data_IF_356935928104
#
_entry.id   IF_356935928104
#
_cell.length_a   1.000
_cell.length_b   1.000
_cell.length_c   1.000
_cell.angle_alpha   90.00
_cell.angle_beta   90.00
_cell.angle_gamma   90.00
#
_symmetry.space_group_name_H-M   'P 1'
#
loop_
_entity.id
_entity.type
_entity.pdbx_description
1 polymer ?
#
# COMPACT_ATOMS: atom_id res chain seq x y z
N UNK A 1 -21.79 4.71 -1.01
CA UNK A 1 -21.10 3.74 0.07
C UNK A 1 -20.90 2.51 -0.54
N UNK A 2 -19.43 2.29 0.00
CA UNK A 2 -18.63 0.91 -1.11
C UNK A 2 -19.27 -0.65 0.07
N UNK A 3 -19.98 -1.16 -0.51
CA UNK A 3 -20.66 -2.62 -0.08
C UNK A 3 -19.50 -3.31 0.49
N UNK A 4 -19.34 -3.62 1.97
CA UNK A 4 -18.16 -4.52 1.77
C UNK A 4 -18.59 -6.11 2.12
N UNK A 5 -17.78 -7.29 1.52
CA UNK A 5 -18.22 -8.55 1.22
C UNK A 5 -16.78 -9.49 1.78
N UNK A 6 -17.17 -10.38 2.46
CA UNK A 6 -16.19 -11.08 3.16
C UNK A 6 -17.17 -12.53 2.92
N UNK A 7 -15.72 -13.34 2.69
CA UNK A 7 -15.93 -15.47 3.08
C UNK A 7 -15.49 -15.13 4.88
N UNK A 8 -15.73 -15.83 5.43
CA UNK A 8 -15.28 -16.11 6.82
C UNK A 8 -14.08 -17.39 6.77
N UNK A 9 -13.21 -16.96 7.18
CA UNK A 9 -11.92 -17.56 7.30
C UNK A 9 -10.65 -17.73 8.47
N UNK A 10 -9.93 -18.52 8.78
CA UNK A 10 -8.53 -18.48 9.27
C UNK A 10 -7.12 -18.37 8.11
N UNK A 11 -6.50 -17.63 8.69
CA UNK A 11 -5.26 -17.54 7.57
C UNK A 11 -4.00 -17.43 8.40
N UNK A 12 -3.37 -18.65 8.36
CA UNK A 12 -2.29 -18.72 8.99
C UNK A 12 -1.16 -17.99 8.99
N UNK A 13 0.09 -17.51 9.61
CA UNK A 13 1.38 -16.39 9.67
C UNK A 13 2.03 -17.30 8.54
N UNK A 14 1.70 -18.56 7.94
CA UNK A 14 3.19 -18.85 6.38
C UNK A 14 2.27 -19.14 5.76
N UNK A 15 0.98 -18.49 5.17
CA UNK A 15 0.44 -18.09 4.07
C UNK A 15 -0.11 -17.22 3.55
N UNK A 16 0.87 -16.35 2.84
CA UNK A 16 0.77 -15.55 2.15
C UNK A 16 1.62 -15.24 0.52
N UNK A 17 1.63 -14.62 -0.24
CA UNK A 17 2.12 -14.24 -1.55
C UNK A 17 3.19 -13.28 -1.46
N UNK A 18 4.38 -13.25 -1.91
CA UNK A 18 5.18 -11.93 -1.70
C UNK A 18 5.41 -11.55 -2.96
N UNK A 19 5.46 -10.23 -3.26
CA UNK A 19 5.67 -9.22 -3.97
C UNK A 19 6.57 -8.07 -3.55
N UNK A 20 7.57 -7.59 -4.63
CA UNK A 20 9.14 -6.90 -3.99
C UNK A 20 8.94 -5.80 -5.25
N UNK A 21 8.78 -4.63 -4.32
CA UNK A 21 9.21 -3.06 -4.08
C UNK A 21 10.71 -2.70 -4.16
N UNK A 22 11.29 -1.51 -4.87
CA UNK A 22 12.72 -1.53 -4.71
C UNK A 22 13.05 -1.54 -3.50
N UNK A 23 12.35 -1.40 -2.40
CA UNK A 23 12.81 -1.10 -0.89
C UNK A 23 11.93 -1.42 0.30
N UNK A 24 10.62 -2.52 -0.29
CA UNK A 24 9.35 -3.55 0.15
C UNK A 24 9.87 -4.46 -0.10
N UNK A 25 9.41 -5.67 0.75
CA UNK A 25 8.76 -6.97 0.81
C UNK A 25 7.43 -6.75 1.41
N UNK A 26 6.79 -7.27 0.23
CA UNK A 26 5.22 -6.74 0.33
C UNK A 26 4.90 -8.15 0.78
N UNK A 27 4.12 -8.51 1.52
CA UNK A 27 3.11 -9.71 1.69
C UNK A 27 1.69 -9.78 1.96
N UNK A 28 1.07 -10.17 0.72
CA UNK A 28 -0.24 -10.42 0.28
C UNK A 28 -0.83 -11.62 1.50
N UNK A 29 -2.02 -11.24 1.98
CA UNK A 29 -2.16 -12.18 3.03
C UNK A 29 -3.31 -12.75 2.88
N UNK A 30 -4.36 -11.14 2.02
CA UNK A 30 -6.01 -11.87 2.01
C UNK A 30 -5.85 -11.02 1.12
N UNK A 31 -6.36 -11.50 -0.36
CA UNK A 31 -6.51 -11.30 -1.41
C UNK A 31 -7.85 -12.01 -2.37
N UNK A 32 -8.36 -12.92 -1.49
CA UNK A 32 -9.39 -13.41 -1.91
C UNK A 32 -10.70 -13.39 -0.77
N UNK A 33 -11.99 -14.14 -1.66
CA UNK A 33 -13.18 -13.91 -0.45
C UNK A 33 -13.49 -12.36 -0.23
N UNK A 34 -13.63 -11.96 -1.04
CA UNK A 34 -14.58 -10.77 -1.20
C UNK A 34 -13.60 -9.20 -1.36
N UNK A 35 -13.83 -8.15 -1.12
CA UNK A 35 -13.33 -6.94 -1.37
C UNK A 35 -12.43 -6.30 -0.03
N UNK A 36 -12.05 -7.16 1.02
CA UNK A 36 -11.21 -6.12 1.89
C UNK A 36 -9.79 -7.45 1.97
N UNK A 37 -8.74 -6.47 1.66
CA UNK A 37 -7.87 -7.46 1.37
C UNK A 37 -7.22 -6.92 2.59
N UNK A 38 -5.62 -7.73 2.75
CA UNK A 38 -4.67 -7.45 4.19
C UNK A 38 -3.17 -8.14 3.85
N UNK A 39 -2.50 -6.77 3.66
CA UNK A 39 -1.10 -6.51 3.33
C UNK A 39 -0.20 -6.32 4.52
N UNK A 40 0.72 -6.95 4.52
CA UNK A 40 2.05 -6.92 5.32
C UNK A 40 3.21 -5.95 4.53
N UNK A 41 3.77 -4.82 4.81
CA UNK A 41 4.85 -4.03 4.32
C UNK A 41 5.62 -4.52 5.42
N UNK A 42 7.11 -4.69 4.70
CA UNK A 42 8.43 -4.52 5.34
C UNK A 42 9.22 -3.86 4.76
N UNK A 43 9.16 -2.79 5.36
CA UNK A 43 10.03 -1.20 4.29
C UNK A 43 11.16 -1.48 4.42
N UNK A 44 12.57 -1.31 4.04
CA UNK A 44 13.82 -0.10 4.39
C UNK A 44 13.27 0.91 4.13
N UNK A 45 14.83 2.31 4.30
CA UNK A 45 14.68 3.57 3.93
C UNK A 45 13.86 3.92 2.77
N UNK A 46 13.30 4.59 3.10
CA UNK A 46 12.65 5.09 1.72
C UNK A 46 11.80 6.77 1.52
N UNK A 47 11.56 6.97 0.27
CA UNK A 47 11.19 8.08 0.39
C UNK A 47 9.89 8.19 0.19
N UNK A 48 9.40 6.87 -0.36
CA UNK A 48 7.92 6.75 -0.76
C UNK A 48 7.67 6.94 -2.34
N UNK A 49 6.31 6.58 -2.54
CA UNK A 49 5.59 7.16 -3.58
C UNK A 49 5.38 8.59 -3.83
N UNK A 50 5.34 9.64 -4.99
CA UNK A 50 4.32 10.95 -4.98
C UNK A 50 3.21 10.70 -4.16
N UNK A 51 3.17 11.89 -3.60
CA UNK A 51 1.65 11.48 -3.11
C UNK A 51 0.55 11.52 -4.21
N UNK A 52 -0.16 10.97 -3.96
CA UNK A 52 -1.64 10.01 -5.00
C UNK A 52 -2.64 9.80 -4.02
N UNK A 53 -3.45 9.07 -4.62
CA UNK A 53 -5.07 9.01 -4.41
C UNK A 53 -5.51 7.82 -5.20
N UNK A 54 -6.06 6.79 -4.82
CA UNK A 54 -6.76 5.74 -5.27
C UNK A 54 -8.09 5.21 -4.81
N UNK A 55 -9.04 4.36 -5.61
CA UNK A 55 -10.38 4.12 -5.58
C UNK A 55 -11.07 3.42 -4.26
N UNK A 56 -9.84 3.33 -3.88
CA UNK A 56 -10.32 2.19 -2.61
C UNK A 56 -10.00 2.77 -1.11
N UNK A 57 -10.66 2.40 -0.29
CA UNK A 57 -10.41 3.01 1.31
C UNK A 57 -9.38 2.23 1.73
N UNK A 58 -8.16 2.90 2.60
CA UNK A 58 -6.63 2.32 2.86
C UNK A 58 -6.88 2.66 4.53
N UNK A 59 -5.87 1.54 5.45
CA UNK A 59 -6.18 1.60 6.93
C UNK A 59 -4.57 1.24 6.74
N UNK A 60 -3.49 2.32 7.17
CA UNK A 60 -2.22 1.65 7.32
C UNK A 60 -1.98 1.55 9.03
N UNK A 61 -1.46 0.94 9.21
CA UNK A 61 -1.05 0.37 10.83
C UNK A 61 0.26 0.27 11.12
N UNK A 62 1.08 0.93 12.02
CA UNK A 62 2.35 1.14 12.36
C UNK A 62 2.27 -0.42 13.30
N UNK A 63 3.52 -1.46 12.92
CA UNK A 63 3.41 -2.65 13.96
C UNK A 63 4.42 -2.37 14.72
N UNK A 64 5.94 -1.75 13.54
CA UNK A 64 7.44 -2.26 13.99
C UNK A 64 8.44 -0.84 13.87
N UNK A 65 9.41 -0.13 14.22
CA UNK A 65 9.63 0.81 13.33
C UNK A 65 9.01 2.63 13.32
N UNK A 66 9.65 3.01 12.40
CA UNK A 66 9.23 4.87 12.14
C UNK A 66 9.22 4.89 10.96
N UNK A 67 7.82 5.00 10.55
CA UNK A 67 7.50 5.91 9.34
C UNK A 67 6.83 7.54 9.21
N UNK A 68 6.88 7.87 8.33
CA UNK A 68 5.77 9.54 8.67
C UNK A 68 5.09 9.11 7.34
N UNK A 69 3.34 9.54 7.79
CA UNK A 69 2.35 9.64 6.83
C UNK A 69 2.51 11.28 6.39
N UNK A 70 1.90 11.31 4.64
CA UNK A 70 1.55 12.45 4.43
C UNK A 70 0.06 12.44 4.28
N UNK A 71 -0.50 13.39 4.88
CA UNK A 71 -1.93 13.83 4.50
C UNK A 71 -2.29 15.10 4.91
N UNK A 72 -2.90 15.40 3.68
CA UNK A 72 -3.60 17.20 3.74
C UNK A 72 -2.42 18.27 3.97
N UNK A 73 -1.15 17.50 3.02
CA UNK A 73 0.15 18.47 2.76
C UNK A 73 0.93 18.43 4.16
N UNK A 74 0.27 17.86 4.80
CA UNK A 74 1.24 17.96 6.36
C UNK A 74 2.10 16.31 6.95
N UNK A 75 3.18 16.24 6.84
CA UNK A 75 3.93 15.28 7.27
C UNK A 75 3.79 14.89 8.94
N UNK A 76 2.86 13.49 9.47
CA UNK A 76 3.19 13.34 10.76
C UNK A 76 4.07 11.94 10.70
N UNK A 77 5.28 12.29 11.72
CA UNK A 77 5.68 10.89 11.94
C UNK A 77 5.31 9.87 13.25
N UNK A 78 5.28 8.47 13.25
CA UNK A 78 4.89 8.04 14.21
C UNK A 78 5.45 6.28 14.58
N UNK A 79 5.50 5.78 15.45
CA UNK A 79 5.67 4.80 15.90
C UNK A 79 5.07 3.84 15.69
N UNK A 80 5.12 2.09 16.39
CA UNK A 80 4.26 1.43 16.83
C UNK A 80 3.06 1.92 17.10
N UNK A 81 1.65 1.58 16.80
CA UNK A 81 0.09 1.73 17.41
C UNK A 81 -0.19 3.42 16.38
N UNK A 82 0.59 3.88 15.92
CA UNK A 82 0.16 4.70 14.89
C UNK A 82 -0.64 4.50 13.77
N UNK A 83 -1.60 4.99 13.28
CA UNK A 83 -3.01 4.39 12.53
C UNK A 83 -3.19 5.71 11.66
N UNK A 84 -2.88 5.69 10.29
CA UNK A 84 -3.25 6.54 9.25
C UNK A 84 -4.61 5.61 8.35
N UNK A 85 -5.97 6.69 8.61
CA UNK A 85 -7.24 6.25 7.67
C UNK A 85 -7.52 6.66 6.76
N UNK A 86 -7.68 6.50 5.63
CA UNK A 86 -7.57 6.98 4.36
C UNK A 86 -9.18 6.48 3.60
N UNK A 87 -10.08 7.58 3.54
CA UNK A 87 -11.16 7.10 2.83
C UNK A 87 -10.98 6.95 0.64
N UNK A 88 -11.28 6.43 0.40
CA UNK A 88 -11.14 6.52 -1.18
C UNK A 88 -11.11 7.55 -1.83
N UNK A 89 -9.93 7.96 -2.42
CA UNK A 89 -9.57 9.35 -2.79
C UNK A 89 -8.75 10.77 -2.35
N UNK A 90 -8.74 9.64 -1.20
CA UNK A 90 -7.59 10.64 -0.16
C UNK A 90 -6.36 10.71 -0.83
N UNK A 91 -5.60 12.21 -1.09
CA UNK A 91 -4.17 11.91 -1.20
C UNK A 91 -3.75 12.00 -0.01
N UNK A 92 -2.68 11.28 -0.40
CA UNK A 92 -1.27 10.48 1.08
C UNK A 92 0.14 9.93 0.43
N UNK A 93 0.95 10.12 0.99
CA UNK A 93 2.10 9.37 0.81
C UNK A 93 2.56 8.94 1.84
N UNK A 94 3.77 7.99 1.66
CA UNK A 94 4.16 7.45 3.34
C UNK A 94 5.31 6.93 2.81
N UNK A 95 6.25 7.19 3.41
CA UNK A 95 8.20 7.13 3.84
C UNK A 95 8.68 6.51 5.50
N UNK A 96 9.41 5.85 4.85
CA UNK A 96 10.44 5.44 6.20
C UNK A 96 12.06 6.19 6.18
N UNK A 97 11.92 6.72 7.04
CA UNK A 97 12.87 8.27 7.12
C UNK A 97 14.21 7.22 6.96
N UNK A 98 14.43 6.24 8.35
CA UNK A 98 15.68 5.62 8.20
C UNK A 98 14.73 4.24 9.18
N UNK A 99 16.15 3.21 8.63
CA UNK A 99 15.37 2.09 9.53
C UNK A 99 15.00 0.89 8.67
N UNK A 100 14.12 -0.06 9.36
CA UNK A 100 13.53 -1.08 8.89
C UNK A 100 11.94 -0.57 9.55
N UNK A 101 10.78 -0.49 8.65
CA UNK A 101 9.76 -0.65 9.46
C UNK A 101 8.68 -1.56 8.98
N UNK A 102 7.84 -1.90 9.64
CA UNK A 102 6.47 -3.01 9.63
C UNK A 102 5.39 -2.41 9.47
N UNK A 103 4.31 -2.29 8.48
CA UNK A 103 2.99 -1.96 8.64
C UNK A 103 2.07 -2.78 8.09
N UNK A 104 0.56 -3.01 8.87
CA UNK A 104 -0.48 -3.83 8.57
C UNK A 104 -1.05 -3.10 7.53
N UNK A 105 -1.29 -2.40 6.00
CA UNK A 105 -2.43 -1.88 5.75
C UNK A 105 -3.47 -2.76 5.52
N UNK A 106 -4.68 -2.75 5.64
CA UNK A 106 -6.18 -3.04 5.47
C UNK A 106 -6.69 -2.19 4.05
N UNK A 107 -6.91 -2.67 2.85
CA UNK A 107 -8.12 -1.87 1.87
C UNK A 107 -9.10 -2.37 1.55
N UNK A 108 -10.13 -1.85 1.32
CA UNK A 108 -11.39 -1.73 1.13
C UNK A 108 -11.87 -1.59 -0.40
N UNK A 109 -12.78 -2.32 -0.96
CA UNK A 109 -13.29 -1.62 -2.43
C UNK A 109 -12.29 -2.28 -3.79
N UNK A 110 -12.19 -1.48 -4.85
CA UNK A 110 -11.09 -1.98 -5.84
C UNK A 110 -10.21 -3.19 -5.20
N UNK A 111 -9.74 -4.00 -5.69
CA UNK A 111 -8.22 -4.82 -5.54
C UNK A 111 -7.63 -4.30 -5.75
N UNK A 112 -6.56 -4.27 -4.47
CA UNK A 112 -5.16 -3.51 -4.57
C UNK A 112 -4.02 -4.55 -5.40
N UNK A 113 -4.01 -5.36 -5.03
CA UNK A 113 -3.30 -6.87 -5.43
C UNK A 113 -2.85 -6.79 -6.66
N UNK A 114 -3.78 -6.69 -7.42
CA UNK A 114 -3.72 -6.53 -9.36
C UNK A 114 -2.43 -5.46 -9.46
N UNK A 115 -2.69 -4.30 -9.11
CA UNK A 115 -1.65 -3.54 -9.25
C UNK A 115 -0.03 -3.40 -8.30
N UNK A 116 -0.62 -4.13 -7.40
CA UNK A 116 1.05 -4.62 -6.80
C UNK A 116 1.82 -5.84 -7.11
N UNK A 117 0.79 -6.78 -7.77
CA UNK A 117 1.59 -7.60 -8.75
C UNK A 117 2.56 -7.19 -10.09
N UNK A 118 1.46 -6.30 -10.58
CA UNK A 118 2.13 -5.85 -12.12
C UNK A 118 3.14 -4.56 -11.81
N UNK A 119 3.28 -3.63 -10.78
CA UNK A 119 4.30 -2.80 -10.41
C UNK A 119 5.21 -3.77 -9.89
N UNK A 120 5.52 -4.69 -9.10
CA UNK A 120 6.61 -5.47 -8.73
C UNK A 120 7.25 -6.77 -9.84
N UNK A 121 6.26 -6.85 -11.28
CA UNK A 121 7.14 -7.31 -12.08
C UNK A 121 7.51 -6.45 -13.03
N UNK A 122 7.14 -4.91 -13.13
CA UNK A 122 7.91 -3.69 -13.51
C UNK A 122 9.38 -3.94 -13.11
N UNK A 123 9.34 -3.46 -11.98
CA UNK A 123 10.65 -3.50 -10.90
C UNK A 123 11.52 -4.60 -10.95
N UNK A 124 10.97 -5.39 -11.02
CA UNK A 124 11.68 -7.21 -11.54
C UNK A 124 12.44 -6.31 -13.29
N UNK A 125 11.57 -6.20 -13.99
CA UNK A 125 12.27 -6.04 -15.58
C UNK A 125 13.32 -4.90 -15.68
N UNK A 126 13.64 -3.98 -14.55
CA UNK A 126 14.16 -3.26 -14.48
C UNK A 126 14.55 -2.11 -15.39
N UNK A 127 13.09 -1.93 -15.69
CA UNK A 127 12.19 -0.66 -16.76
C UNK A 127 11.50 0.08 -16.25
N UNK A 128 11.46 -0.06 -14.64
CA UNK A 128 10.37 0.98 -13.99
C UNK A 128 11.33 2.49 -13.59
N UNK A 129 11.08 3.04 -15.24
CA UNK A 129 11.33 4.73 -15.19
C UNK A 129 9.35 5.16 -14.22
N UNK A 130 9.21 6.15 -14.92
CA UNK A 130 8.56 7.11 -13.43
C UNK A 130 7.21 6.74 -14.77
N UNK A 131 7.50 6.77 -16.31
CA UNK A 131 6.44 6.75 -16.87
C UNK A 131 5.29 5.18 -17.37
N UNK A 132 6.32 4.38 -17.44
CA UNK A 132 6.15 3.03 -17.10
C UNK A 132 4.58 2.76 -15.72
N UNK A 133 5.66 3.21 -14.31
CA UNK A 133 4.68 3.20 -13.02
C UNK A 133 3.83 4.08 -13.17
N UNK A 134 3.80 5.19 -13.64
CA UNK A 134 2.58 6.33 -13.92
C UNK A 134 1.36 5.48 -14.98
N UNK A 135 1.90 4.51 -15.82
CA UNK A 135 0.80 4.25 -16.63
C UNK A 135 0.40 2.83 -15.71
N UNK A 136 0.79 2.05 -15.54
CA UNK A 136 0.17 1.04 -13.99
C UNK A 136 -0.52 1.44 -13.39
N UNK A 137 -0.44 2.97 -12.52
CA UNK A 137 -1.14 3.65 -11.37
C UNK A 137 -2.25 3.81 -12.14
N UNK A 138 -2.35 4.42 -13.26
CA UNK A 138 -3.54 5.05 -13.74
C UNK A 138 -4.95 4.03 -14.49
N UNK A 139 -3.77 2.66 -14.49
CA UNK A 139 -4.79 1.65 -15.39
C UNK A 139 -5.53 1.26 -13.85
N UNK A 140 -5.53 1.29 -12.68
CA UNK A 140 -5.78 0.53 -11.22
C UNK A 140 -6.58 1.98 -10.95
N UNK A 141 -6.41 3.07 -11.56
CA UNK A 141 -7.80 3.93 -11.32
C UNK A 141 -6.47 5.12 -9.83
N UNK A 142 -5.28 4.99 -9.74
CA UNK A 142 -4.36 5.65 -9.06
C UNK A 142 -4.44 7.05 -10.05
N UNK A 143 -4.28 8.17 -8.84
CA UNK A 143 -3.65 9.62 -9.20
C UNK A 143 -2.96 10.11 -9.09
N UNK A 144 -2.19 10.81 -9.53
CA UNK A 144 -0.75 12.07 -8.60
C UNK A 144 -1.58 12.78 -8.20
N UNK A 145 -1.35 13.51 -7.15
CA UNK A 145 -1.80 15.02 -6.94
C UNK A 145 -1.55 15.79 -7.47
N UNK A 146 -2.55 16.66 -7.75
CA UNK A 146 -2.88 17.61 -8.91
C UNK A 146 -3.25 17.52 -10.13
N UNK A 147 -3.30 15.98 -10.65
CA UNK A 147 -4.54 15.28 -11.46
C UNK A 147 -5.35 15.43 -11.93
#
# INVERSE_FOLDING_TARGET
>A
MTDVHMTPGVITGDRFEIVHYPDDEIRLRVTQGGNVQVIEYISTDREGPPPHSHPWHEVEFVIDGEVEFYVDGQWTRGGPGTVQMLPAGSNHSVRVPSGTARLLYVTIGPPYDGFARELSHLYAGGKADASGIVEIAHRYGLRLEGE
#
